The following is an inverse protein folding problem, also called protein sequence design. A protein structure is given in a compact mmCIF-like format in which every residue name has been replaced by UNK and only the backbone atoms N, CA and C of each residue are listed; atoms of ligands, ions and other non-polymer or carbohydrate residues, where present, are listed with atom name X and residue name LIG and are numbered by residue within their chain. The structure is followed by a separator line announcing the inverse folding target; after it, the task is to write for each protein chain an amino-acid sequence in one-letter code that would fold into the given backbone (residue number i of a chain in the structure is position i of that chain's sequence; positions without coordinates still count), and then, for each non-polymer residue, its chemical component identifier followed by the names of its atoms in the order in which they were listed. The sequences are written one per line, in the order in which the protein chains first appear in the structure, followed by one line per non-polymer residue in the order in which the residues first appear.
data_IF_404470599075
#
_entry.id   IF_404470599075
#
_cell.length_a   1.000
_cell.length_b   1.000
_cell.length_c   1.000
_cell.angle_alpha   90.00
_cell.angle_beta   90.00
_cell.angle_gamma   90.00
#
_symmetry.space_group_name_H-M   'P 1'
#
loop_
_entity.id
_entity.type
_entity.pdbx_description
1 polymer ?
#
# COMPACT_ATOMS: atom_id res chain seq x y z
N UNK A 1 -9.36 -12.47 -11.08
CA UNK A 1 -9.36 -12.24 -9.58
C UNK A 1 -8.63 -11.31 -8.62
N UNK A 2 -8.71 -10.15 -7.78
CA UNK A 2 -7.88 -9.41 -6.93
C UNK A 2 -7.74 -9.77 -5.60
N UNK A 3 -6.17 -10.10 -5.20
CA UNK A 3 -6.50 -10.84 -3.53
C UNK A 3 -5.32 -9.69 -3.01
N UNK A 4 -5.29 -8.64 -2.21
CA UNK A 4 -4.79 -8.08 -0.97
C UNK A 4 -4.18 -8.93 -0.36
N UNK A 5 -3.06 -9.35 -0.86
CA UNK A 5 -1.99 -10.58 0.41
C UNK A 5 -0.94 -9.74 -0.11
N UNK A 6 0.36 -10.80 1.02
CA UNK A 6 1.83 -11.47 0.89
C UNK A 6 2.24 -9.36 1.22
N UNK A 7 1.88 -9.01 2.64
CA UNK A 7 3.20 -7.80 3.13
C UNK A 7 4.27 -7.88 3.58
N UNK A 8 4.51 -8.44 4.53
CA UNK A 8 5.37 -8.97 4.97
C UNK A 8 5.34 -10.27 5.77
N UNK A 9 6.83 -10.67 6.27
CA UNK A 9 6.67 -11.65 7.27
C UNK A 9 6.42 -11.56 8.52
N UNK A 10 5.78 -11.38 9.64
CA UNK A 10 5.60 -11.17 10.90
C UNK A 10 7.24 -10.82 11.63
N UNK A 11 7.30 -9.53 12.14
CA UNK A 11 8.45 -8.87 12.78
C UNK A 11 8.51 -9.77 14.05
N UNK A 12 7.97 -10.68 14.90
CA UNK A 12 8.08 -11.69 15.48
C UNK A 12 9.13 -12.81 15.37
N UNK A 13 10.30 -12.54 14.88
CA UNK A 13 10.94 -13.35 14.58
C UNK A 13 11.39 -14.72 15.50
N UNK A 14 11.10 -14.61 16.59
CA UNK A 14 11.52 -15.46 17.76
C UNK A 14 10.59 -16.87 18.16
N UNK A 15 9.62 -16.95 17.96
CA UNK A 15 8.56 -17.58 17.57
C UNK A 15 7.22 -17.43 16.74
N UNK A 16 7.25 -17.05 15.27
CA UNK A 16 5.89 -17.00 14.69
C UNK A 16 7.21 -17.43 13.20
N UNK A 17 8.23 -16.66 12.61
CA UNK A 17 8.32 -16.62 11.57
C UNK A 17 10.35 -17.01 12.10
N UNK A 18 10.57 -17.90 10.63
CA UNK A 18 12.07 -17.82 10.60
C UNK A 18 12.90 -16.87 10.00
N UNK A 19 12.73 -15.98 9.36
CA UNK A 19 13.37 -15.06 9.14
C UNK A 19 12.21 -13.63 8.42
N UNK A 20 12.61 -12.27 7.69
CA UNK A 20 12.04 -11.45 7.05
C UNK A 20 11.58 -12.30 5.58
N UNK A 21 12.19 -13.15 4.82
CA UNK A 21 12.23 -13.67 3.91
C UNK A 21 11.19 -14.57 3.45
N UNK A 22 10.55 -15.03 2.65
CA UNK A 22 9.28 -15.61 1.78
C UNK A 22 10.10 -17.03 2.19
N UNK A 23 9.32 -18.00 3.03
CA UNK A 23 9.22 -19.31 3.08
C UNK A 23 8.38 -20.69 2.09
N UNK A 24 8.59 -21.63 2.59
CA UNK A 24 7.61 -23.24 1.88
C UNK A 24 6.34 -22.26 2.20
N UNK A 25 6.10 -21.78 2.71
CA UNK A 25 4.30 -21.42 3.48
C UNK A 25 4.12 -20.54 1.79
N UNK A 26 4.68 -19.39 1.63
CA UNK A 26 4.51 -18.57 0.45
C UNK A 26 4.63 -19.25 -0.95
N UNK A 27 5.76 -20.11 -0.76
CA UNK A 27 5.68 -20.97 -2.14
C UNK A 27 4.75 -22.23 -2.65
N UNK A 28 4.19 -22.61 -1.49
CA UNK A 28 2.58 -23.37 -1.07
C UNK A 28 1.94 -22.77 -1.83
N UNK A 29 1.37 -21.73 -0.77
CA UNK A 29 0.24 -20.87 -1.48
C UNK A 29 0.12 -19.94 -2.72
N UNK A 30 1.11 -19.35 -3.24
CA UNK A 30 1.80 -19.18 -4.47
C UNK A 30 1.02 -20.31 -5.43
N UNK A 31 1.88 -21.24 -5.27
CA UNK A 31 1.70 -22.67 -6.51
C UNK A 31 -0.09 -22.71 -6.23
N UNK A 32 -0.65 -22.62 -5.40
CA UNK A 32 -1.97 -22.86 -5.25
C UNK A 32 -2.78 -21.96 -5.32
N UNK A 33 -2.46 -20.21 -5.70
CA UNK A 33 -3.39 -19.35 -6.36
C UNK A 33 -2.84 -19.64 -7.91
N UNK A 34 -2.14 -19.76 -8.06
CA UNK A 34 -1.53 -20.43 -9.97
C UNK A 34 -2.44 -21.33 -10.31
N UNK A 35 -2.69 -22.47 -9.33
CA UNK A 35 -3.61 -23.57 -10.29
C UNK A 35 -5.05 -23.18 -10.46
N UNK A 36 -5.20 -22.07 -9.42
CA UNK A 36 -6.97 -21.60 -9.93
C UNK A 36 -7.22 -21.11 -11.19
N UNK A 37 -6.23 -20.00 -11.48
CA UNK A 37 -6.14 -19.77 -13.21
C UNK A 37 -5.97 -21.18 -13.82
N UNK A 38 -4.76 -22.05 -13.55
CA UNK A 38 -4.47 -22.74 -14.84
C UNK A 38 -6.00 -23.63 -14.50
N UNK A 39 -6.63 -24.26 -13.69
CA UNK A 39 -8.07 -24.98 -13.62
C UNK A 39 -8.92 -24.39 -14.79
N UNK A 40 -9.19 -23.13 -14.68
CA UNK A 40 -10.10 -22.41 -15.53
C UNK A 40 -9.80 -22.34 -16.71
N UNK A 41 -8.49 -22.19 -16.96
CA UNK A 41 -7.60 -22.44 -18.36
C UNK A 41 -8.41 -24.03 -19.01
N UNK A 42 -8.53 -25.26 -18.02
CA UNK A 42 -8.88 -26.16 -18.61
C UNK A 42 -10.24 -26.26 -19.21
N UNK A 43 -11.08 -25.11 -18.44
CA UNK A 43 -12.43 -25.48 -19.05
C UNK A 43 -12.84 -23.97 -20.06
N UNK A 44 -11.65 -23.14 -20.15
CA UNK A 44 -12.08 -21.69 -20.53
C UNK A 44 -10.84 -21.51 -21.09
N UNK A 45 -10.39 -21.45 -22.59
CA UNK A 45 -9.40 -21.86 -23.06
C UNK A 45 -8.58 -19.74 -22.91
N UNK A 46 -9.07 -19.14 -22.71
CA UNK A 46 -8.13 -17.68 -22.40
C UNK A 46 -7.97 -17.68 -20.77
N UNK A 47 -7.89 -18.37 -19.95
CA UNK A 47 -7.73 -18.47 -18.66
C UNK A 47 -8.06 -17.78 -17.83
N UNK A 48 -7.47 -17.84 -16.96
CA UNK A 48 -7.77 -16.61 -15.41
C UNK A 48 -6.20 -16.02 -15.19
N UNK A 49 -6.15 -15.19 -14.36
CA UNK A 49 -5.27 -14.48 -13.69
C UNK A 49 -5.61 -14.19 -12.20
N UNK A 50 -4.79 -14.45 -11.07
CA UNK A 50 -4.83 -13.73 -9.65
C UNK A 50 -4.09 -12.73 -9.69
N UNK A 51 -4.26 -11.41 -9.68
CA UNK A 51 -3.65 -10.38 -9.10
C UNK A 51 -3.26 -10.39 -7.84
N UNK A 52 -2.37 -10.36 -6.91
CA UNK A 52 -1.51 -10.03 -5.82
C UNK A 52 -1.54 -8.67 -5.68
N UNK A 53 -2.25 -7.77 -4.66
CA UNK A 53 -1.55 -6.56 -4.56
C UNK A 53 -1.31 -6.67 -3.43
N UNK A 54 0.30 -6.71 -3.45
CA UNK A 54 0.98 -6.16 -1.65
C UNK A 54 0.80 -4.89 -1.01
N UNK A 55 -0.12 -5.47 0.37
CA UNK A 55 -0.45 -4.83 1.24
C UNK A 55 0.55 -4.11 2.17
N UNK A 56 1.70 -4.72 2.07
CA UNK A 56 3.16 -4.04 2.74
C UNK A 56 3.18 -2.92 2.89
N UNK A 57 3.53 -1.65 1.93
CA UNK A 57 3.50 -0.78 2.08
C UNK A 57 2.61 0.23 2.99
N UNK A 58 1.34 0.09 2.56
CA UNK A 58 -0.10 0.28 4.36
C UNK A 58 0.24 -0.09 5.48
N UNK A 59 0.64 -1.26 6.13
CA UNK A 59 1.03 -1.48 7.24
C UNK A 59 1.99 -1.27 8.31
N UNK A 60 3.24 -1.48 7.38
CA UNK A 60 4.76 -1.49 7.70
C UNK A 60 5.02 -0.43 9.25
N UNK A 61 4.21 0.88 8.89
CA UNK A 61 4.29 2.15 9.99
C UNK A 61 3.47 1.57 11.03
N UNK A 62 2.54 0.57 11.18
CA UNK A 62 2.04 0.17 12.01
C UNK A 62 2.72 -0.93 12.69
N UNK A 63 3.11 -1.79 12.11
CA UNK A 63 3.98 -3.06 12.78
C UNK A 63 5.54 -2.80 12.79
N UNK A 64 5.95 -1.51 12.50
CA UNK A 64 7.39 -1.49 12.80
C UNK A 64 8.72 -2.09 11.81
N UNK A 65 8.01 -2.40 10.48
CA UNK A 65 8.75 -2.56 9.33
C UNK A 65 9.15 -2.05 8.74
N UNK A 66 10.71 -2.29 8.34
CA UNK A 66 11.27 -1.13 7.66
C UNK A 66 10.75 -1.10 6.06
N UNK A 67 10.82 0.25 4.88
CA UNK A 67 10.81 -0.09 3.77
C UNK A 67 11.50 -1.72 2.55
N UNK A 68 13.10 -1.44 3.37
CA UNK A 68 13.80 -2.68 2.83
C UNK A 68 13.42 -3.52 2.94
N UNK A 69 12.66 -4.15 4.48
CA UNK A 69 12.13 -5.48 4.49
C UNK A 69 10.83 -5.91 3.68
N UNK A 70 10.14 -4.78 3.90
CA UNK A 70 9.15 -4.85 2.68
C UNK A 70 9.31 -4.99 1.19
N UNK A 71 10.09 -4.38 0.38
CA UNK A 71 11.01 -4.73 -0.32
C UNK A 71 11.55 -5.83 -0.70
N UNK A 72 12.07 -6.33 0.64
CA UNK A 72 13.05 -7.20 0.44
C UNK A 72 12.23 -8.95 -0.18
N UNK A 73 10.75 -8.74 0.71
CA UNK A 73 10.35 -9.69 0.84
C UNK A 73 9.22 -9.99 -0.56
N UNK A 74 8.98 -8.43 -0.81
CA UNK A 74 8.26 -8.95 -2.27
C UNK A 74 9.18 -8.88 -3.05
N UNK A 75 10.42 -9.47 -3.27
CA UNK A 75 11.52 -9.54 -4.25
C UNK A 75 11.49 -10.99 -4.23
N UNK A 76 11.57 -11.60 -2.78
CA UNK A 76 11.77 -12.74 -2.75
C UNK A 76 10.57 -13.72 -3.08
N UNK A 77 9.13 -12.92 -3.38
CA UNK A 77 8.02 -13.74 -3.62
C UNK A 77 8.24 -13.63 -5.54
N UNK A 78 8.90 -12.37 -5.98
CA UNK A 78 8.69 -12.71 -7.56
C UNK A 78 9.97 -13.53 -7.81
N UNK A 79 11.22 -13.74 -7.62
CA UNK A 79 12.15 -14.99 -6.88
C UNK A 79 11.34 -16.13 -7.35
N UNK A 80 10.59 -16.46 -5.90
CA UNK A 80 9.90 -18.13 -6.00
C UNK A 80 8.86 -18.14 -7.25
N UNK A 81 8.16 -17.08 -7.66
CA UNK A 81 7.28 -16.99 -8.85
C UNK A 81 7.97 -17.20 -10.21
N UNK A 82 9.00 -16.51 -10.69
CA UNK A 82 9.91 -16.98 -11.41
C UNK A 82 10.67 -17.98 -11.84
N UNK A 83 11.30 -18.57 -10.67
CA UNK A 83 11.91 -19.99 -10.25
C UNK A 83 10.51 -20.92 -10.54
N UNK A 84 9.61 -21.22 -10.35
CA UNK A 84 8.56 -22.14 -10.47
C UNK A 84 7.63 -21.86 -11.80
N UNK A 85 7.95 -20.84 -12.53
CA UNK A 85 7.01 -20.37 -13.64
C UNK A 85 5.94 -20.70 -13.48
N UNK A 86 5.14 -20.21 -12.89
CA UNK A 86 3.44 -19.49 -12.24
C UNK A 86 3.43 -17.89 -13.38
N UNK A 87 2.16 -19.06 -14.18
CA UNK A 87 2.43 -17.92 -15.29
C UNK A 87 0.51 -17.45 -15.16
N UNK A 88 -0.07 -17.73 -14.15
CA UNK A 88 -1.31 -17.43 -14.02
C UNK A 88 -1.31 -16.22 -12.44
N UNK A 89 0.02 -15.85 -12.36
CA UNK A 89 -0.07 -14.69 -10.97
C UNK A 89 -0.09 -13.41 -11.73
N UNK A 90 -0.12 -12.20 -11.20
CA UNK A 90 0.29 -10.64 -11.42
C UNK A 90 0.65 -9.94 -9.94
N UNK A 91 1.22 -9.32 -10.26
CA UNK A 91 1.87 -8.45 -8.87
C UNK A 91 1.52 -7.23 -9.03
N UNK A 92 1.01 -6.44 -8.47
CA UNK A 92 0.52 -4.99 -8.32
C UNK A 92 0.60 -4.21 -7.46
N UNK A 93 0.95 -3.12 -7.22
CA UNK A 93 1.37 -2.29 -6.20
C UNK A 93 -0.33 -1.64 -5.73
N UNK A 94 -0.27 -1.66 -5.10
CA UNK A 94 -1.51 -1.26 -4.44
C UNK A 94 -1.83 0.42 -4.91
N UNK A 95 -1.26 1.33 -5.56
CA UNK A 95 -0.99 2.85 -5.29
C UNK A 95 -1.48 2.51 -7.11
N UNK A 96 -0.66 1.77 -7.51
CA UNK A 96 -0.92 1.36 -9.12
C UNK A 96 -2.27 1.07 -9.23
N UNK A 97 -3.29 0.18 -8.25
CA UNK A 97 -4.50 -0.33 -8.60
C UNK A 97 -5.45 1.06 -8.55
N UNK A 98 -5.27 1.97 -7.53
CA UNK A 98 -5.96 3.14 -6.57
C UNK A 98 -5.88 3.95 -8.48
N UNK A 99 -4.96 3.67 -9.52
CA UNK A 99 -5.37 4.86 -10.57
C UNK A 99 -4.18 6.19 -10.38
N UNK A 100 -3.60 6.00 -8.84
CA UNK A 100 -2.66 7.18 -8.69
C UNK A 100 -1.69 7.35 -9.74
N UNK A 101 -1.46 8.38 -10.40
CA UNK A 101 -0.39 8.08 -11.43
C UNK A 101 0.87 8.36 -10.85
N UNK A 102 2.23 7.14 -11.06
CA UNK A 102 3.32 7.18 -10.51
C UNK A 102 3.90 8.00 -11.08
N UNK A 103 3.76 8.32 -12.30
CA UNK A 103 4.63 10.00 -12.73
C UNK A 103 4.05 11.15 -12.09
N UNK A 104 2.59 11.14 -11.49
CA UNK A 104 2.29 12.59 -11.00
C UNK A 104 2.19 12.35 -9.33
N UNK A 105 2.43 11.48 -8.53
CA UNK A 105 2.34 11.17 -7.42
C UNK A 105 4.17 11.17 -7.39
N UNK A 106 4.81 12.37 -6.31
CA UNK A 106 5.65 12.35 -5.89
C UNK A 106 6.02 11.59 -4.56
N UNK A 107 6.33 10.18 -4.55
CA UNK A 107 6.52 8.79 -3.62
C UNK A 107 6.53 9.60 -2.57
N UNK A 108 7.57 10.58 -2.24
CA UNK A 108 7.96 11.61 -1.36
C UNK A 108 7.07 12.67 -0.83
N UNK A 109 6.38 12.65 -1.20
CA UNK A 109 5.02 13.67 -0.78
C UNK A 109 4.01 12.59 -0.40
N UNK A 110 4.04 11.49 -0.74
CA UNK A 110 3.01 10.74 -0.15
C UNK A 110 3.79 9.88 0.88
N UNK A 111 4.82 9.71 0.94
CA UNK A 111 5.35 9.26 2.01
C UNK A 111 5.31 10.29 3.13
N UNK A 112 5.57 12.01 2.79
CA UNK A 112 5.78 12.71 4.02
C UNK A 112 4.20 12.65 4.34
N UNK A 113 3.65 12.75 3.50
CA UNK A 113 1.84 13.37 3.96
C UNK A 113 1.72 12.09 4.84
N UNK A 114 1.80 10.84 4.25
CA UNK A 114 1.62 10.12 5.57
C UNK A 114 2.34 9.79 6.91
N UNK A 115 3.42 10.40 6.65
CA UNK A 115 4.03 10.24 8.07
C UNK A 115 3.70 11.25 8.90
N UNK A 116 3.43 12.08 7.89
CA UNK A 116 2.38 13.79 9.11
C UNK A 116 1.51 13.26 9.79
N UNK A 117 0.47 12.81 8.40
CA UNK A 117 -1.04 11.98 9.36
C UNK A 117 -0.99 10.92 9.78
N UNK A 118 0.49 10.22 10.35
CA UNK A 118 1.19 9.28 11.30
C UNK A 118 0.92 9.85 12.45
N UNK A 119 1.86 10.71 12.44
CA UNK A 119 2.60 11.96 13.47
C UNK A 119 1.38 12.31 14.39
N UNK A 120 0.44 13.21 13.68
CA UNK A 120 -0.99 13.48 13.98
C UNK A 120 -1.64 12.47 14.46
N UNK A 121 -1.99 11.14 14.30
CA UNK A 121 -2.80 10.63 14.73
C UNK A 121 -1.90 9.86 16.24
N UNK A 122 -0.86 9.79 15.90
CA UNK A 122 -0.14 9.20 17.23
C UNK A 122 0.02 10.26 18.83
N UNK A 123 -0.11 11.36 18.35
CA UNK A 123 -0.63 12.55 19.23
C UNK A 123 -2.08 12.33 20.13
N UNK A 124 -2.75 12.11 18.83
CA UNK A 124 -4.10 12.20 19.47
C UNK A 124 -5.13 10.60 19.46
N UNK A 125 -4.55 9.72 19.39
CA UNK A 125 -4.41 8.61 19.88
C UNK A 125 -5.39 8.31 21.33
N UNK A 126 -4.92 8.87 22.60
CA UNK A 126 -5.31 8.56 23.39
C UNK A 126 -6.59 9.64 24.08
N UNK A 127 -6.46 10.43 22.86
CA UNK A 127 -8.67 11.38 23.24
C UNK A 127 -9.49 9.82 23.33
N UNK A 128 -10.02 10.37 24.37
CA UNK A 128 -11.44 9.69 24.08
C UNK A 128 -12.22 9.96 22.88
N UNK A 129 -13.14 8.74 22.53
CA UNK A 129 -14.26 9.11 21.69
C UNK A 129 -15.13 10.29 21.34
N UNK A 130 -15.64 9.78 22.71
CA UNK A 130 -16.95 11.14 22.82
C UNK A 130 -16.39 12.50 23.38
N UNK A 131 -14.99 12.58 23.15
CA UNK A 131 -14.42 14.16 23.17
C UNK A 131 -14.34 15.19 22.41
N UNK A 132 -14.99 16.30 22.70
CA UNK A 132 -15.13 17.30 21.51
C UNK A 132 -13.90 17.80 20.57
N UNK A 133 -12.83 17.62 21.35
CA UNK A 133 -11.47 17.37 20.67
C UNK A 133 -10.97 16.53 19.64
N UNK A 134 -11.65 14.98 20.00
CA UNK A 134 -11.91 13.82 19.01
C UNK A 134 -12.14 13.66 17.64
N UNK A 135 -13.64 14.70 17.75
CA UNK A 135 -14.66 14.96 16.47
C UNK A 135 -13.70 16.05 15.65
N UNK A 136 -13.47 17.21 16.32
CA UNK A 136 -12.66 18.16 16.03
C UNK A 136 -11.73 17.67 15.17
N UNK A 137 -10.94 17.05 15.79
CA UNK A 137 -9.35 16.52 14.88
C UNK A 137 -9.89 15.65 14.17
N UNK A 138 -11.07 14.80 14.16
CA UNK A 138 -11.62 14.10 12.47
C UNK A 138 -11.99 14.53 11.63
N UNK A 139 -12.77 15.81 11.96
CA UNK A 139 -13.04 16.46 11.21
C UNK A 139 -11.98 17.37 10.22
N UNK A 140 -10.80 17.62 11.27
CA UNK A 140 -9.85 18.43 10.68
C UNK A 140 -9.22 17.07 9.99
N UNK A 141 -8.69 16.38 9.96
CA UNK A 141 -8.26 15.39 8.93
C UNK A 141 -9.06 14.59 7.86
N UNK A 142 -10.63 14.80 7.86
CA UNK A 142 -11.37 14.30 6.54
C UNK A 142 -11.05 15.88 5.56
N UNK A 143 -10.85 17.01 6.01
CA UNK A 143 -10.70 18.27 5.23
C UNK A 143 -9.10 18.44 4.83
N UNK A 144 -7.93 17.72 5.03
CA UNK A 144 -6.84 17.26 4.94
C UNK A 144 -7.19 16.43 3.76
N UNK A 145 -7.89 15.52 4.20
CA UNK A 145 -8.46 14.52 3.17
C UNK A 145 -8.56 14.82 1.70
N UNK A 146 -9.52 15.43 1.94
CA UNK A 146 -10.36 16.15 0.70
C UNK A 146 -9.34 16.93 -0.12
N UNK A 147 -8.52 17.95 0.54
CA UNK A 147 -7.24 18.44 -0.09
C UNK A 147 -6.23 17.41 -0.72
N UNK A 148 -5.54 17.19 0.05
CA UNK A 148 -4.99 15.76 -0.35
C UNK A 148 -5.57 14.97 -1.92
N UNK A 149 -6.74 14.78 -1.69
CA UNK A 149 -7.43 14.10 -2.73
C UNK A 149 -7.68 14.87 -4.22
N UNK A 150 -8.15 15.64 -3.79
CA UNK A 150 -8.01 16.98 -5.19
C UNK A 150 -6.75 17.57 -6.04
N UNK A 151 -5.91 17.60 -5.05
CA UNK A 151 -4.46 18.18 -5.22
C UNK A 151 -3.78 17.24 -5.69
N UNK A 152 -3.53 16.53 -5.24
CA UNK A 152 -2.12 15.18 -5.35
C UNK A 152 -2.53 13.96 -6.22
N UNK A 153 -4.29 13.82 -6.09
CA UNK A 153 -4.59 12.63 -7.16
C UNK A 153 -5.45 13.31 -8.56
N UNK A 154 -5.63 14.78 -8.56
CA UNK A 154 -6.47 15.02 -9.62
C UNK A 154 -5.86 16.28 -10.28
N UNK A 155 -4.58 16.98 -9.84
CA UNK A 155 -3.94 17.59 -10.16
C UNK A 155 -4.48 18.73 -10.98
N UNK A 156 -5.20 19.29 -10.10
CA UNK A 156 -6.17 20.50 -10.21
C UNK A 156 -6.01 21.70 -8.60
N UNK A 157 -4.87 22.35 -9.01
CA UNK A 157 -4.29 23.86 -8.09
C UNK A 157 -6.31 23.98 -7.53
N UNK A 158 -6.50 23.79 -6.27
CA UNK A 158 -7.91 24.51 -5.55
C UNK A 158 -7.41 25.36 -5.19
N UNK A 159 -7.08 26.72 -6.15
CA UNK A 159 -7.21 27.96 -6.29
C UNK A 159 -8.26 28.13 -4.74
N UNK A 160 -7.75 28.65 -3.51
CA UNK A 160 -7.64 29.41 -2.58
C UNK A 160 -7.55 30.41 -2.36
N UNK A 161 -9.25 31.36 -2.63
CA UNK A 161 -9.04 32.56 -2.85
C UNK A 161 -8.47 33.12 -1.39
N UNK A 162 -7.42 33.51 -1.51
CA UNK A 162 -6.41 34.42 -0.69
C UNK A 162 -5.24 35.49 -1.27
N UNK A 163 -5.93 36.13 -1.95
CA UNK A 163 -5.58 37.37 -2.49
C UNK A 163 -4.32 37.97 -1.55
N UNK A 164 -2.93 37.50 -1.75
CA UNK A 164 -1.82 38.26 -1.84
C UNK A 164 -0.65 37.19 -2.10
N UNK A 165 -0.14 36.79 -2.73
CA UNK A 165 1.68 36.93 -3.04
C UNK A 165 1.96 36.37 -4.49
N UNK A 166 2.35 37.99 -4.82
CA UNK A 166 2.77 38.80 -5.90
C UNK A 166 4.24 38.23 -5.60
N UNK A 167 5.16 37.93 -5.39
CA UNK A 167 6.52 37.73 -5.38
C UNK A 167 7.24 36.62 -5.43
N UNK A 168 8.37 36.23 -6.00
CA UNK A 168 8.91 35.23 -6.86
C UNK A 168 8.70 34.59 -8.30
N UNK A 169 8.46 35.24 -9.25
CA UNK A 169 9.10 34.80 -10.67
C UNK A 169 10.53 35.63 -10.67
N UNK A 170 11.47 34.97 -11.00
CA UNK A 170 13.34 35.42 -11.91
C UNK A 170 13.66 33.75 -11.56
#
# INVERSE_FOLDING_TARGET
MVVPAYPFKSPNRESKVLGPDPDVGERMSLQHLNSIGARIQQIYPPGGHVTIVSDGLCYKDLLGVSDEEVFGYAKGLHLITEGLGLKHLKFMDLFKLIRIPSHRCDLRILSAARVEARSKFDQNRFLSPSSTEAEQKVREAKEVARILRQNVVQGEEVTGSNSNDQRFRA
#
